data_IF_804332195846
#
_entry.id   IF_804332195846
#
_cell.length_a   1.000
_cell.length_b   1.000
_cell.length_c   1.000
_cell.angle_alpha   90.00
_cell.angle_beta   90.00
_cell.angle_gamma   90.00
#
_symmetry.space_group_name_H-M   'P 1'
#
loop_
_entity.id
_entity.type
_entity.pdbx_description
1 polymer ?
#
# COMPACT_ATOMS: atom_id res chain seq x y z
N UNK A 1 -9.23 10.92 11.67
CA UNK A 1 -8.43 10.05 11.11
C UNK A 1 -6.88 11.18 10.83
N UNK A 2 -5.92 10.48 10.97
CA UNK A 2 -4.63 11.45 11.27
C UNK A 2 -4.25 10.76 9.08
N UNK A 3 -3.82 12.58 8.97
CA UNK A 3 -3.30 12.39 7.35
C UNK A 3 -1.89 11.79 7.18
N UNK A 4 -1.83 11.41 5.84
CA UNK A 4 -0.68 10.36 5.28
C UNK A 4 0.30 11.93 4.62
N UNK A 5 1.30 11.85 4.96
CA UNK A 5 2.42 13.20 5.25
C UNK A 5 3.47 13.22 3.89
N UNK A 6 3.58 13.80 2.98
CA UNK A 6 4.54 13.29 2.04
C UNK A 6 5.62 13.37 2.82
N UNK A 7 6.57 12.19 1.86
CA UNK A 7 7.62 11.71 2.06
C UNK A 7 8.97 11.61 1.17
N UNK A 8 10.09 12.57 0.99
CA UNK A 8 10.60 12.47 0.31
C UNK A 8 11.17 11.78 -1.01
N UNK A 9 11.22 12.57 -2.58
CA UNK A 9 11.24 11.73 -3.70
C UNK A 9 12.21 11.09 -3.89
N UNK A 10 11.68 9.75 -4.32
CA UNK A 10 12.73 8.76 -4.83
C UNK A 10 13.39 8.83 -6.12
N UNK A 11 14.03 8.38 -6.57
CA UNK A 11 14.38 8.51 -8.10
C UNK A 11 13.22 8.13 -8.59
N UNK A 12 12.79 8.30 -9.92
CA UNK A 12 11.81 8.22 -10.68
C UNK A 12 10.16 8.46 -10.31
N UNK A 13 9.46 8.74 -11.11
CA UNK A 13 7.96 9.19 -10.55
C UNK A 13 7.04 8.21 -9.48
N UNK A 14 7.72 7.31 -8.51
CA UNK A 14 6.96 7.02 -6.99
C UNK A 14 6.70 8.42 -6.25
N UNK A 15 5.73 8.18 -5.76
CA UNK A 15 5.04 9.41 -5.10
C UNK A 15 5.10 8.59 -3.71
N UNK A 16 5.58 8.72 -2.33
CA UNK A 16 5.70 8.38 -1.33
C UNK A 16 4.85 9.52 0.02
N UNK A 17 4.25 8.52 0.39
CA UNK A 17 4.39 9.37 1.80
C UNK A 17 4.32 8.66 3.30
N UNK A 18 4.08 8.98 4.14
CA UNK A 18 4.10 8.50 6.16
C UNK A 18 2.96 8.90 6.28
N UNK A 19 2.16 7.50 7.00
CA UNK A 19 1.40 7.62 7.93
C UNK A 19 1.16 6.95 9.50
N UNK A 20 1.07 6.99 10.52
CA UNK A 20 1.12 6.39 11.82
C UNK A 20 0.27 5.29 11.77
N UNK A 21 0.52 4.65 12.61
CA UNK A 21 -0.16 2.97 12.71
C UNK A 21 1.03 1.98 12.46
N UNK A 22 0.60 0.64 12.31
CA UNK A 22 0.51 -0.66 12.07
C UNK A 22 -0.14 -1.32 11.18
N UNK A 23 0.46 -2.39 10.15
CA UNK A 23 -0.33 -3.38 9.57
C UNK A 23 -1.59 -3.21 9.48
N UNK A 24 -2.10 -3.32 10.40
CA UNK A 24 -3.98 -3.47 10.78
C UNK A 24 -4.92 -1.59 9.87
N UNK A 25 -3.69 -0.75 10.39
CA UNK A 25 -3.95 0.78 9.96
C UNK A 25 -4.04 0.62 8.60
N UNK A 26 -2.79 0.20 7.93
CA UNK A 26 -2.67 -0.59 6.37
C UNK A 26 -4.20 -0.93 5.60
N UNK A 27 -4.13 -1.96 6.61
CA UNK A 27 -5.06 -3.13 5.73
C UNK A 27 -6.34 -2.41 5.95
N UNK A 28 -6.64 -1.80 7.09
CA UNK A 28 -8.17 -0.96 7.04
C UNK A 28 -8.11 -0.07 6.00
N UNK A 29 -6.81 0.84 5.69
CA UNK A 29 -6.77 1.91 4.52
C UNK A 29 -7.09 1.02 3.07
N UNK A 30 -6.76 0.08 3.00
CA UNK A 30 -6.93 -1.12 1.93
C UNK A 30 -8.40 -1.18 1.60
N UNK A 31 -8.94 -1.74 2.74
CA UNK A 31 -10.08 -2.50 2.50
C UNK A 31 -11.37 -1.07 2.42
N UNK A 32 -10.91 0.23 2.56
CA UNK A 32 -11.34 1.26 2.32
C UNK A 32 -11.61 1.95 0.85
N UNK A 33 -10.60 1.32 0.15
CA UNK A 33 -10.69 1.52 -1.02
C UNK A 33 -11.58 1.15 -2.35
N UNK A 34 -11.87 2.22 -3.41
CA UNK A 34 -12.92 1.23 -4.03
C UNK A 34 -12.21 0.17 -5.06
N UNK A 35 -12.32 -1.39 -4.90
CA UNK A 35 -12.11 -2.49 -5.12
C UNK A 35 -13.20 -2.96 -6.20
N UNK A 36 -12.77 -3.62 -6.99
CA UNK A 36 -13.25 -4.74 -7.92
C UNK A 36 -13.84 -5.60 -6.81
N UNK A 37 -15.01 -6.19 -7.19
CA UNK A 37 -15.90 -7.36 -6.16
C UNK A 37 -14.91 -8.40 -6.28
N UNK A 38 -14.37 -9.56 -5.32
CA UNK A 38 -13.94 -10.70 -5.74
C UNK A 38 -12.53 -10.68 -6.11
N UNK A 39 -11.59 -9.02 -6.52
CA UNK A 39 -10.25 -9.29 -6.79
C UNK A 39 -9.47 -9.34 -5.80
N UNK A 40 -9.89 -9.55 -4.53
CA UNK A 40 -9.43 -9.29 -2.83
C UNK A 40 -8.41 -10.60 -2.73
N UNK A 41 -6.99 -10.78 -2.64
CA UNK A 41 -6.64 -12.14 -2.85
C UNK A 41 -5.11 -11.87 -1.34
N UNK A 42 -5.40 -12.77 -1.04
CA UNK A 42 -4.40 -13.19 0.61
C UNK A 42 -3.50 -13.74 0.50
N UNK A 43 -2.17 -13.65 0.39
CA UNK A 43 -1.02 -14.57 0.98
C UNK A 43 0.21 -14.32 1.59
N UNK A 44 1.16 -14.85 1.81
CA UNK A 44 1.74 -14.95 2.80
C UNK A 44 3.60 -14.64 1.77
N UNK A 45 4.25 -13.72 2.29
CA UNK A 45 5.71 -13.72 1.71
C UNK A 45 6.21 -13.30 2.79
N UNK A 46 7.90 -13.92 2.40
CA UNK A 46 9.43 -14.06 3.58
C UNK A 46 9.14 -13.03 4.48
N UNK A 47 8.74 -11.78 3.87
CA UNK A 47 8.02 -10.55 5.07
C UNK A 47 6.87 -10.84 5.85
N UNK A 48 6.55 -11.60 5.33
CA UNK A 48 4.51 -11.36 6.14
C UNK A 48 3.37 -11.35 5.49
N UNK A 49 2.46 -11.07 5.77
CA UNK A 49 1.15 -11.10 5.44
C UNK A 49 1.29 -9.75 3.95
N UNK A 50 0.84 -10.41 2.73
CA UNK A 50 0.43 -9.52 1.59
C UNK A 50 -0.93 -10.04 1.34
N UNK A 51 -1.83 -8.93 1.10
CA UNK A 51 -3.07 -8.69 0.24
C UNK A 51 -2.86 -7.89 -0.66
N UNK A 52 -3.89 -8.00 -1.64
CA UNK A 52 -3.75 -7.78 -3.19
C UNK A 52 -5.06 -7.59 -3.65
N UNK A 53 -5.25 -6.50 -4.77
CA UNK A 53 -6.64 -6.37 -5.08
C UNK A 53 -6.45 -5.57 -6.42
N UNK A 54 -7.85 -5.56 -6.87
CA UNK A 54 -7.59 -4.39 -8.12
C UNK A 54 -8.66 -3.11 -7.91
N UNK A 55 -8.39 -2.47 -8.65
CA UNK A 55 -9.26 -0.79 -7.74
C UNK A 55 -9.78 -0.77 -9.44
N UNK A 56 -11.87 -0.83 -9.23
CA UNK A 56 -12.27 -0.30 -10.20
C UNK A 56 -12.02 0.14 -11.48
N UNK A 57 -10.93 1.19 -11.49
CA UNK A 57 -10.25 2.24 -12.60
C UNK A 57 -9.22 0.96 -13.10
N UNK A 58 -8.83 -0.31 -12.57
CA UNK A 58 -8.10 -1.20 -13.48
C UNK A 58 -6.88 -1.29 -12.97
N UNK A 59 -6.27 -0.33 -11.84
CA UNK A 59 -5.18 -0.48 -11.11
C UNK A 59 -5.09 -1.68 -10.20
N UNK A 60 -3.76 -2.12 -10.08
CA UNK A 60 -3.23 -3.06 -8.64
C UNK A 60 -2.79 -2.04 -7.45
N UNK A 61 -3.71 -3.00 -6.64
CA UNK A 61 -3.31 -2.48 -5.26
C UNK A 61 -2.56 -3.55 -4.38
N UNK A 62 -2.26 -3.37 -3.26
CA UNK A 62 -1.36 -4.58 -2.15
C UNK A 62 -0.93 -3.97 -0.94
N UNK A 63 -1.20 -4.45 -0.12
CA UNK A 63 -0.58 -4.05 1.46
C UNK A 63 0.17 -4.98 1.74
N UNK A 64 1.10 -4.94 2.19
CA UNK A 64 2.52 -5.59 2.88
C UNK A 64 2.52 -5.90 4.04
N UNK A 65 2.68 -6.52 4.93
CA UNK A 65 2.87 -6.33 6.55
C UNK A 65 4.63 -5.95 6.10
N UNK A 66 5.55 -6.63 5.79
CA UNK A 66 7.06 -5.97 5.88
C UNK A 66 7.39 -5.43 4.23
N UNK A 67 7.84 -4.46 4.13
CA UNK A 67 8.84 -4.00 3.05
C UNK A 67 10.25 -3.74 3.31
N UNK A 68 10.96 -3.57 2.47
CA UNK A 68 12.91 -3.87 2.38
C UNK A 68 13.38 -2.38 3.53
N UNK A 69 12.09 -1.93 3.72
CA UNK A 69 12.50 -1.01 4.89
C UNK A 69 12.41 -1.35 6.14
N UNK A 70 11.17 -2.74 6.22
CA UNK A 70 10.37 -2.96 7.31
C UNK A 70 9.17 -2.67 7.99
N UNK A 71 8.88 -1.48 6.82
CA UNK A 71 7.51 -1.07 7.70
C UNK A 71 6.44 -2.01 6.49
N UNK A 72 5.29 -1.59 7.20
CA UNK A 72 3.67 -1.85 6.40
C UNK A 72 3.44 -0.90 5.17
N UNK A 73 3.43 -1.51 4.46
CA UNK A 73 2.58 -0.53 3.34
C UNK A 73 1.99 -0.43 2.57
N UNK A 74 1.08 0.24 1.89
CA UNK A 74 -0.17 0.15 0.85
C UNK A 74 0.60 0.75 -0.25
N UNK A 75 0.45 0.30 -1.08
CA UNK A 75 1.54 0.22 -2.46
C UNK A 75 0.09 0.13 -3.34
N UNK A 76 -0.14 1.40 -4.22
CA UNK A 76 -1.07 1.78 -5.62
C UNK A 76 0.02 1.54 -6.87
N UNK A 77 -0.33 0.37 -7.66
CA UNK A 77 0.87 1.09 -9.01
C UNK A 77 -0.10 1.88 -10.14
N UNK A 78 0.29 2.81 -10.45
CA UNK A 78 -0.50 3.61 -10.95
C UNK A 78 0.08 3.68 -12.75
N UNK A 79 1.61 2.98 -13.03
CA UNK A 79 1.76 2.25 -14.51
C UNK A 79 3.09 1.86 -14.25
N UNK A 80 3.73 1.51 -15.21
CA UNK A 80 4.67 0.33 -15.16
C UNK A 80 6.09 0.91 -14.35
N UNK A 81 6.13 2.29 -13.91
CA UNK A 81 7.15 3.63 -13.71
C UNK A 81 6.82 4.33 -12.32
N UNK A 82 5.37 4.35 -12.08
CA UNK A 82 4.83 5.20 -11.40
C UNK A 82 4.66 4.11 -10.32
N UNK A 83 4.13 4.39 -9.15
CA UNK A 83 2.99 4.26 -7.70
C UNK A 83 3.11 4.98 -6.88
N UNK A 84 2.44 4.86 -5.77
CA UNK A 84 2.09 5.71 -4.89
C UNK A 84 1.74 4.60 -3.73
N UNK A 85 3.00 5.06 -2.45
CA UNK A 85 3.30 4.25 -1.18
C UNK A 85 2.70 5.22 -0.36
N UNK A 86 2.00 4.16 0.52
CA UNK A 86 2.13 4.96 2.29
C UNK A 86 2.65 4.02 3.29
N UNK A 87 3.59 4.34 3.56
CA UNK A 87 4.36 3.39 4.62
C UNK A 87 3.72 4.08 5.95
N UNK A 88 3.56 2.45 6.61
CA UNK A 88 3.07 2.67 8.16
C UNK A 88 4.06 2.79 9.00
N UNK A 89 4.09 3.46 10.17
CA UNK A 89 5.08 3.67 11.44
C UNK A 89 4.54 3.96 12.52
N UNK A 90 4.59 2.84 13.40
CA UNK A 90 4.16 3.82 15.25
C UNK A 90 5.25 4.37 15.61
#
# INVERSE_FOLDING_TARGET
MEKAVPRDKTKGQTKQYDKTGGYDQAEKDFNSLDLEEGSVKDRTGERGKIKTGRLRDGREVNVREGSMEGHPTLEIINSKNSRTKIRYSD
#
